data_IF_777857442448
#
_entry.id   IF_777857442448
#
_cell.length_a   1.000
_cell.length_b   1.000
_cell.length_c   1.000
_cell.angle_alpha   90.00
_cell.angle_beta   90.00
_cell.angle_gamma   90.00
#
_symmetry.space_group_name_H-M   'P 1'
#
loop_
_entity.id
_entity.type
_entity.pdbx_description
1 polymer ?
#
# COMPACT_ATOMS: atom_id res chain seq x y z
N UNK A 1 -65.31 22.63 34.20
CA UNK A 1 -65.68 24.31 34.16
C UNK A 1 -64.96 25.25 33.89
N UNK A 2 -64.65 26.25 32.72
CA UNK A 2 -63.97 27.35 32.55
C UNK A 2 -62.67 27.22 31.82
N UNK A 3 -62.44 27.66 30.78
CA UNK A 3 -61.26 28.12 29.81
C UNK A 3 -61.40 29.49 29.45
N UNK A 4 -61.12 30.43 28.53
CA UNK A 4 -59.77 30.46 28.05
C UNK A 4 -59.55 31.97 27.89
N UNK A 5 -58.48 32.17 26.87
CA UNK A 5 -57.99 33.37 26.38
C UNK A 5 -56.51 34.01 27.61
N UNK A 6 -55.42 34.55 26.75
CA UNK A 6 -54.98 35.01 25.69
C UNK A 6 -53.81 35.48 25.71
N UNK A 7 -53.12 36.04 24.10
CA UNK A 7 -51.90 36.39 23.00
C UNK A 7 -51.32 37.94 23.66
N UNK A 8 -50.27 37.97 24.02
CA UNK A 8 -49.14 38.65 23.23
C UNK A 8 -47.69 38.45 23.50
N UNK A 9 -46.70 38.30 23.06
CA UNK A 9 -46.46 39.10 21.91
C UNK A 9 -45.10 39.95 21.80
N UNK A 10 -43.51 39.43 21.92
CA UNK A 10 -42.88 40.36 21.69
C UNK A 10 -41.39 39.89 21.22
N UNK A 11 -41.72 40.65 19.95
CA UNK A 11 -40.14 40.77 19.38
C UNK A 11 -39.35 41.85 19.97
N UNK A 12 -38.07 41.25 19.85
CA UNK A 12 -36.71 42.47 19.92
C UNK A 12 -35.79 41.81 20.31
N UNK A 13 -34.68 40.40 20.14
CA UNK A 13 -33.25 40.70 19.80
C UNK A 13 -32.74 42.20 19.00
N UNK A 14 -31.83 42.84 19.76
CA UNK A 14 -30.70 43.41 18.85
C UNK A 14 -30.50 44.65 20.03
N UNK A 15 -29.04 44.44 20.40
CA UNK A 15 -28.23 45.54 20.64
C UNK A 15 -26.85 45.05 21.47
N UNK A 16 -26.85 43.96 21.36
CA UNK A 16 -25.30 44.18 22.06
C UNK A 16 -23.90 43.28 20.97
N UNK A 17 -24.28 43.12 19.58
CA UNK A 17 -23.67 42.12 18.64
C UNK A 17 -22.95 43.02 17.61
N UNK A 18 -23.27 44.22 17.71
CA UNK A 18 -22.49 45.25 16.89
C UNK A 18 -21.42 45.61 17.41
N UNK A 19 -21.55 46.23 18.51
CA UNK A 19 -19.85 46.41 18.79
C UNK A 19 -18.82 45.93 18.52
N UNK A 20 -18.36 44.28 18.68
CA UNK A 20 -17.36 43.28 18.81
C UNK A 20 -16.83 43.75 17.31
N UNK A 21 -17.96 43.72 16.18
CA UNK A 21 -17.33 43.25 14.81
C UNK A 21 -16.47 45.31 14.53
N UNK A 22 -17.88 46.07 14.70
CA UNK A 22 -17.04 47.52 14.88
C UNK A 22 -15.28 47.61 15.46
N UNK A 23 -15.30 47.10 16.52
CA UNK A 23 -13.42 47.01 16.69
C UNK A 23 -13.09 46.37 15.84
N UNK A 24 -13.00 45.06 15.42
CA UNK A 24 -12.77 43.95 14.44
C UNK A 24 -12.01 45.05 13.50
N UNK A 25 -13.09 45.55 12.77
CA UNK A 25 -13.26 46.48 11.40
C UNK A 25 -11.86 47.78 11.63
N UNK A 26 -12.26 48.08 12.73
CA UNK A 26 -10.85 49.41 13.31
C UNK A 26 -9.42 48.85 13.08
N UNK A 27 -9.68 47.81 13.98
CA UNK A 27 -8.03 47.14 14.23
C UNK A 27 -7.66 46.45 12.75
N UNK A 28 -8.34 45.84 12.40
CA UNK A 28 -8.00 45.84 10.70
C UNK A 28 -7.45 47.08 9.76
N UNK A 29 -8.24 48.12 10.21
CA UNK A 29 -8.35 49.30 9.16
C UNK A 29 -6.76 49.66 9.65
N UNK A 30 -6.55 49.78 10.72
CA UNK A 30 -5.26 50.38 11.41
C UNK A 30 -3.92 49.59 11.44
N UNK A 31 -4.12 48.35 11.29
CA UNK A 31 -2.65 47.44 10.50
C UNK A 31 -2.94 47.47 9.52
N UNK A 32 -3.64 47.27 8.97
CA UNK A 32 -3.57 47.44 6.87
C UNK A 32 -2.94 49.07 6.52
N UNK A 33 -3.14 50.49 7.46
CA UNK A 33 -2.41 51.57 7.21
C UNK A 33 -1.34 51.39 7.71
N UNK A 34 -0.59 50.63 8.82
CA UNK A 34 0.92 50.41 9.21
C UNK A 34 1.31 49.55 7.84
N UNK A 35 1.07 48.37 7.78
CA UNK A 35 2.15 47.96 6.14
C UNK A 35 1.82 48.86 5.27
N UNK A 36 1.17 49.37 5.03
CA UNK A 36 0.87 50.76 3.70
C UNK A 36 1.68 51.74 3.84
N UNK A 37 1.81 52.19 5.07
CA UNK A 37 3.17 53.65 5.22
C UNK A 37 4.28 52.69 5.49
N UNK A 38 4.63 51.71 5.79
CA UNK A 38 6.22 51.09 6.08
C UNK A 38 6.34 49.99 4.63
N UNK A 39 5.86 49.70 3.83
CA UNK A 39 6.07 48.91 2.76
C UNK A 39 5.14 49.24 1.61
N UNK A 40 5.69 50.72 1.15
CA UNK A 40 4.85 51.39 0.09
C UNK A 40 4.78 50.75 -1.30
N UNK A 41 6.11 49.39 -1.07
CA UNK A 41 6.68 49.14 -2.58
C UNK A 41 6.46 47.67 -2.51
N UNK A 42 5.47 47.11 -1.42
CA UNK A 42 5.52 45.46 -1.37
C UNK A 42 6.55 44.62 -0.67
N UNK A 43 6.32 43.27 -0.21
CA UNK A 43 6.93 42.47 0.66
C UNK A 43 8.16 41.47 -0.42
N UNK A 44 7.91 41.47 -1.92
CA UNK A 44 8.92 40.89 -2.77
C UNK A 44 8.80 41.59 -4.39
N UNK A 45 10.21 42.02 -4.44
CA UNK A 45 10.45 42.57 -5.72
C UNK A 45 12.05 42.14 -6.09
N UNK A 46 12.00 41.30 -6.77
CA UNK A 46 13.38 41.15 -7.57
C UNK A 46 14.37 40.15 -7.93
N UNK A 47 14.83 39.24 -7.92
CA UNK A 47 15.78 39.16 -8.77
C UNK A 47 15.56 38.01 -9.65
N UNK A 48 15.70 38.50 -11.13
CA UNK A 48 15.71 37.82 -12.41
C UNK A 48 16.91 37.69 -13.48
N UNK A 49 17.56 37.06 -13.53
CA UNK A 49 18.92 36.45 -14.55
C UNK A 49 19.86 37.70 -14.34
N UNK A 50 20.83 37.25 -14.80
CA UNK A 50 21.39 37.08 -16.38
C UNK A 50 21.76 35.93 -16.58
N UNK A 51 21.26 35.87 -18.48
CA UNK A 51 22.30 34.52 -19.14
C UNK A 51 23.53 34.80 -19.36
N UNK A 52 24.16 33.38 -19.61
CA UNK A 52 24.65 33.10 -20.90
C UNK A 52 26.21 33.35 -20.41
N UNK A 53 27.06 31.96 -21.13
CA UNK A 53 28.61 31.10 -20.86
C UNK A 53 29.06 30.86 -20.26
N UNK A 54 29.55 29.56 -20.24
CA UNK A 54 30.84 29.09 -20.53
C UNK A 54 30.84 27.46 -20.61
N UNK A 55 31.43 27.18 -21.75
CA UNK A 55 32.01 25.97 -22.51
C UNK A 55 32.84 25.15 -21.55
N UNK A 56 32.50 23.68 -21.93
CA UNK A 56 33.29 23.20 -22.14
C UNK A 56 34.40 22.60 -20.60
N UNK A 57 34.11 21.05 -20.54
CA UNK A 57 35.12 20.34 -20.34
C UNK A 57 34.76 19.40 -20.12
N UNK A 58 35.67 18.05 -21.16
CA UNK A 58 35.66 16.61 -21.27
C UNK A 58 36.45 15.94 -19.95
N UNK A 59 35.68 15.30 -18.65
CA UNK A 59 36.02 14.60 -17.80
C UNK A 59 36.40 13.49 -18.53
N UNK A 60 37.90 13.08 -18.23
CA UNK A 60 38.54 11.89 -18.41
C UNK A 60 38.70 10.46 -17.78
N UNK A 61 38.55 9.79 -17.92
CA UNK A 61 38.79 8.44 -17.07
C UNK A 61 40.12 8.69 -16.33
N UNK A 62 39.64 8.27 -15.11
CA UNK A 62 41.04 7.61 -13.87
C UNK A 62 40.80 6.51 -13.80
N UNK A 63 41.79 5.20 -14.26
CA UNK A 63 42.12 4.00 -13.18
C UNK A 63 42.80 4.90 -12.24
N UNK A 64 42.31 3.54 -11.07
CA UNK A 64 43.08 3.26 -9.72
C UNK A 64 44.18 2.35 -9.98
N UNK A 65 45.01 2.88 -9.75
CA UNK A 65 46.35 1.61 -9.81
C UNK A 65 45.95 0.74 -8.19
N UNK A 66 45.65 -0.31 -8.80
CA UNK A 66 45.97 -1.69 -7.45
C UNK A 66 47.44 -2.15 -7.83
N UNK A 67 47.86 -1.88 -6.40
CA UNK A 67 48.74 -2.80 -5.47
C UNK A 67 48.84 -4.02 -5.54
N UNK A 68 49.71 -4.98 -6.00
CA UNK A 68 49.77 -6.25 -6.10
C UNK A 68 50.78 -6.97 -5.11
N UNK A 69 49.77 -7.73 -4.47
CA UNK A 69 50.02 -8.71 -3.77
C UNK A 69 50.36 -10.32 -4.24
N UNK A 70 51.47 -11.19 -3.81
CA UNK A 70 51.95 -12.32 -4.12
C UNK A 70 51.30 -13.24 -5.33
N UNK A 71 52.27 -13.60 -6.23
CA UNK A 71 51.74 -14.08 -7.31
C UNK A 71 51.31 -15.48 -7.28
N UNK A 72 49.75 -15.46 -7.64
CA UNK A 72 49.43 -16.92 -7.88
C UNK A 72 50.16 -17.34 -9.29
N UNK A 73 50.75 -18.57 -9.54
CA UNK A 73 50.97 -18.74 -10.62
C UNK A 73 50.57 -18.57 -12.01
N UNK A 74 51.39 -17.88 -13.27
CA UNK A 74 50.58 -17.62 -14.60
C UNK A 74 49.63 -18.51 -15.35
N UNK A 75 49.85 -20.18 -14.91
CA UNK A 75 48.70 -20.66 -15.06
C UNK A 75 47.31 -20.99 -14.63
N UNK A 76 47.17 -20.37 -13.05
CA UNK A 76 46.55 -20.64 -12.62
C UNK A 76 45.56 -19.61 -12.64
N UNK A 77 46.23 -18.19 -13.24
CA UNK A 77 45.33 -16.56 -13.36
C UNK A 77 44.86 -16.66 -14.97
N UNK A 78 45.58 -17.88 -15.92
CA UNK A 78 45.15 -17.85 -16.98
C UNK A 78 44.42 -19.08 -17.28
N UNK A 79 43.67 -19.94 -16.69
CA UNK A 79 42.64 -20.85 -16.20
C UNK A 79 41.41 -20.15 -15.60
N UNK A 80 41.75 -19.43 -14.57
CA UNK A 80 40.86 -18.67 -13.79
C UNK A 80 40.02 -17.59 -15.08
N UNK A 81 41.28 -16.63 -15.75
CA UNK A 81 40.94 -15.74 -17.26
C UNK A 81 39.68 -16.82 -17.77
N UNK A 82 40.05 -18.13 -18.34
CA UNK A 82 39.18 -18.52 -19.01
C UNK A 82 38.09 -19.13 -18.77
N UNK A 83 37.73 -19.49 -17.66
CA UNK A 83 36.62 -20.11 -16.91
C UNK A 83 35.62 -18.51 -16.20
N UNK A 84 36.55 -17.78 -16.13
CA UNK A 84 35.45 -16.12 -15.84
C UNK A 84 34.94 -15.94 -17.68
N UNK A 85 35.74 -16.00 -18.34
CA UNK A 85 34.94 -15.76 -19.85
C UNK A 85 34.11 -17.15 -20.20
N UNK A 86 34.50 -18.60 -19.91
CA UNK A 86 33.45 -19.35 -20.33
C UNK A 86 32.07 -19.08 -19.32
N UNK A 87 32.54 -18.41 -17.98
CA UNK A 87 30.76 -18.31 -16.93
C UNK A 87 30.07 -16.92 -17.68
N UNK A 88 31.28 -16.12 -18.25
CA UNK A 88 30.62 -14.96 -18.73
C UNK A 88 29.34 -15.29 -20.09
N UNK A 89 30.31 -16.08 -20.65
CA UNK A 89 29.73 -16.42 -21.97
C UNK A 89 28.37 -17.21 -22.20
N UNK A 90 28.48 -18.28 -21.05
CA UNK A 90 27.10 -18.99 -20.26
C UNK A 90 26.01 -17.50 -19.35
N UNK A 91 26.67 -17.06 -18.78
CA UNK A 91 25.36 -16.30 -18.48
C UNK A 91 24.62 -15.36 -19.52
N UNK A 92 25.48 -14.77 -20.18
CA UNK A 92 25.03 -13.91 -21.82
C UNK A 92 24.04 -15.05 -22.30
N UNK A 93 24.40 -16.65 -22.47
CA UNK A 93 23.41 -17.48 -22.77
C UNK A 93 22.19 -17.69 -22.04
N UNK A 94 21.96 -17.70 -21.12
CA UNK A 94 21.25 -17.75 -19.98
C UNK A 94 20.12 -16.05 -19.98
N UNK A 95 20.82 -15.11 -20.15
CA UNK A 95 19.92 -14.13 -20.44
C UNK A 95 19.21 -13.87 -21.20
N UNK A 96 20.36 -14.94 -22.75
CA UNK A 96 19.01 -14.85 -23.96
C UNK A 96 18.23 -15.81 -23.77
N UNK A 97 18.12 -17.24 -23.05
CA UNK A 97 17.16 -18.06 -23.13
C UNK A 97 15.95 -17.07 -22.09
N UNK A 98 16.83 -16.65 -21.19
CA UNK A 98 15.69 -16.13 -20.10
C UNK A 98 14.68 -15.21 -20.96
N UNK A 99 15.02 -13.81 -22.11
CA UNK A 99 14.70 -13.35 -23.00
C UNK A 99 13.56 -14.16 -24.08
N UNK A 100 14.28 -15.10 -24.35
CA UNK A 100 13.48 -15.90 -25.47
C UNK A 100 12.29 -16.73 -24.84
N UNK A 101 12.51 -16.97 -23.59
CA UNK A 101 11.20 -17.94 -22.23
C UNK A 101 10.14 -16.77 -21.87
N UNK A 102 10.61 -15.48 -21.64
CA UNK A 102 9.76 -14.37 -21.33
C UNK A 102 9.01 -14.04 -22.17
N UNK A 103 9.42 -13.62 -23.76
CA UNK A 103 8.97 -13.97 -24.81
C UNK A 103 7.81 -15.24 -25.43
N UNK A 104 8.23 -16.52 -25.16
CA UNK A 104 7.50 -17.33 -25.31
C UNK A 104 6.16 -17.36 -24.11
N UNK A 105 6.84 -16.92 -22.72
CA UNK A 105 5.52 -16.97 -22.06
C UNK A 105 4.91 -15.80 -22.47
N UNK A 106 4.88 -14.66 -22.64
CA UNK A 106 4.33 -13.43 -23.06
C UNK A 106 3.04 -13.56 -24.45
N UNK A 107 3.56 -14.72 -25.30
CA UNK A 107 3.63 -15.35 -26.59
C UNK A 107 2.64 -16.41 -26.22
N UNK A 108 2.89 -17.37 -25.13
CA UNK A 108 1.65 -18.44 -24.15
C UNK A 108 0.36 -17.64 -23.59
N UNK A 109 0.93 -16.55 -23.22
CA UNK A 109 -0.53 -15.94 -22.24
C UNK A 109 -1.19 -14.84 -23.33
N UNK A 110 -0.46 -14.56 -24.06
CA UNK A 110 -1.38 -14.15 -25.68
C UNK A 110 -1.65 -14.70 -26.33
N UNK A 111 -1.48 -16.01 -26.26
CA UNK A 111 -2.10 -17.54 -27.15
C UNK A 111 -3.26 -17.76 -26.02
N UNK A 112 -3.19 -18.27 -24.99
CA UNK A 112 -4.16 -18.91 -23.82
C UNK A 112 -4.99 -17.65 -23.69
N UNK A 113 -4.52 -16.22 -23.75
CA UNK A 113 -5.52 -15.55 -24.09
C UNK A 113 -6.10 -14.92 -25.25
N UNK A 114 -5.43 -15.67 -26.26
CA UNK A 114 -6.06 -15.49 -27.48
C UNK A 114 -7.50 -15.65 -27.94
N UNK A 115 -7.85 -16.67 -27.01
CA UNK A 115 -9.51 -16.76 -27.18
C UNK A 115 -10.36 -15.96 -26.33
N UNK A 116 -9.56 -14.75 -25.72
CA UNK A 116 -10.30 -14.14 -24.48
C UNK A 116 -9.52 -12.56 -25.24
N UNK A 117 -8.68 -12.32 -25.44
CA UNK A 117 -7.91 -10.92 -25.74
C UNK A 117 -8.56 -10.22 -27.41
N UNK A 118 -9.03 -10.99 -28.26
CA UNK A 118 -9.96 -10.14 -29.72
C UNK A 118 -10.58 -9.39 -29.22
N UNK A 119 -11.28 -9.17 -27.66
CA UNK A 119 -12.55 -8.52 -27.10
C UNK A 119 -12.20 -6.62 -26.74
N UNK A 120 -10.53 -6.69 -26.78
CA UNK A 120 -10.07 -5.76 -24.96
C UNK A 120 -9.86 -4.44 -25.92
N UNK A 121 -9.30 -4.18 -27.71
CA UNK A 121 -9.07 -3.36 -28.04
C UNK A 121 -10.08 -3.05 -29.05
N UNK A 122 -11.36 -2.82 -29.26
CA UNK A 122 -12.24 -2.52 -29.96
C UNK A 122 -12.95 -1.47 -29.22
N UNK A 123 -13.02 -0.37 -30.29
CA UNK A 123 -13.99 0.49 -30.04
C UNK A 123 -15.23 0.35 -29.94
N UNK A 124 -16.16 -0.10 -28.45
CA UNK A 124 -17.63 -0.47 -28.95
C UNK A 124 -18.75 0.02 -29.41
N UNK A 125 -18.46 -0.78 -31.10
CA UNK A 125 -19.59 -0.04 -31.75
C UNK A 125 -20.74 -1.35 -31.50
N UNK A 126 -20.68 -2.51 -30.71
CA UNK A 126 -21.80 -3.28 -30.93
C UNK A 126 -21.59 -3.95 -29.07
N UNK A 127 -22.22 -4.08 -28.46
CA UNK A 127 -22.70 -4.74 -26.79
C UNK A 127 -22.55 -5.91 -27.15
N UNK A 128 -22.16 -6.86 -26.17
CA UNK A 128 -21.51 -8.15 -26.18
C UNK A 128 -23.09 -8.83 -26.15
N UNK A 129 -23.16 -10.09 -26.72
CA UNK A 129 -24.50 -10.66 -26.22
C UNK A 129 -23.86 -11.74 -25.33
N UNK A 130 -25.01 -11.97 -24.46
CA UNK A 130 -24.35 -13.59 -23.33
C UNK A 130 -24.27 -14.21 -23.72
N UNK A 131 -23.29 -15.26 -23.62
CA UNK A 131 -23.17 -16.98 -23.87
C UNK A 131 -24.16 -17.50 -23.33
N UNK A 132 -24.46 -18.83 -23.27
CA UNK A 132 -25.09 -19.65 -22.74
C UNK A 132 -25.51 -19.44 -21.04
N UNK A 133 -26.64 -20.44 -20.48
CA UNK A 133 -26.51 -20.14 -19.03
C UNK A 133 -25.52 -20.64 -18.70
N UNK A 134 -25.16 -19.89 -18.01
CA UNK A 134 -23.42 -20.80 -16.59
C UNK A 134 -22.21 -20.48 -17.44
N UNK A 135 -22.31 -19.66 -18.44
CA UNK A 135 -21.28 -19.48 -19.14
C UNK A 135 -20.93 -18.06 -19.24
N UNK A 136 -21.38 -16.74 -18.64
CA UNK A 136 -21.78 -15.84 -18.98
C UNK A 136 -20.20 -15.60 -17.67
N UNK A 137 -19.32 -14.77 -18.25
CA UNK A 137 -18.30 -14.15 -16.62
C UNK A 137 -18.56 -12.49 -17.09
N UNK A 138 -18.69 -11.77 -15.58
CA UNK A 138 -18.52 -10.76 -15.99
C UNK A 138 -16.66 -10.17 -16.11
N UNK A 139 -16.62 -8.86 -16.51
CA UNK A 139 -15.40 -8.76 -16.79
C UNK A 139 -15.37 -7.93 -15.40
N UNK A 140 -14.57 -8.82 -14.67
CA UNK A 140 -14.03 -8.28 -13.25
C UNK A 140 -12.49 -7.74 -12.96
N UNK A 141 -11.95 -7.32 -14.37
CA UNK A 141 -10.52 -6.87 -15.00
C UNK A 141 -10.78 -5.36 -15.40
N UNK A 142 -10.84 -4.13 -14.58
CA UNK A 142 -10.66 -2.98 -15.20
C UNK A 142 -9.43 -2.75 -15.56
N UNK A 143 -9.41 -1.83 -16.70
CA UNK A 143 -8.28 -1.75 -17.52
C UNK A 143 -6.73 -1.15 -16.49
N UNK A 144 -5.71 -1.25 -16.30
CA UNK A 144 -4.93 -0.36 -16.31
C UNK A 144 -5.04 1.03 -17.21
N UNK A 145 -4.50 2.08 -15.96
CA UNK A 145 -4.18 3.61 -15.95
C UNK A 145 -3.32 3.26 -17.40
N UNK A 146 -2.87 4.90 -18.15
CA UNK A 146 -1.89 5.06 -18.59
C UNK A 146 -1.17 5.80 -17.61
N UNK A 147 0.36 5.09 -17.52
CA UNK A 147 1.45 5.16 -16.40
C UNK A 147 1.82 7.11 -16.66
N UNK A 148 1.73 7.99 -15.60
CA UNK A 148 2.24 9.61 -15.85
C UNK A 148 3.35 9.50 -15.06
N UNK A 149 4.52 9.41 -15.63
CA UNK A 149 5.89 9.83 -14.78
C UNK A 149 6.15 10.67 -14.27
N UNK A 150 5.65 12.13 -14.76
CA UNK A 150 5.40 13.39 -13.91
C UNK A 150 4.85 13.82 -12.95
N UNK A 151 4.15 12.83 -12.44
CA UNK A 151 3.50 12.83 -11.25
C UNK A 151 4.23 12.98 -10.14
N UNK A 152 5.57 11.76 -9.99
CA UNK A 152 6.58 12.03 -9.25
C UNK A 152 7.68 11.51 -9.75
N UNK A 153 8.81 11.78 -10.60
CA UNK A 153 9.88 11.56 -11.57
C UNK A 153 10.64 11.16 -10.81
N UNK A 154 10.86 11.21 -9.33
CA UNK A 154 12.05 10.69 -8.37
C UNK A 154 11.43 9.22 -8.21
N UNK A 155 10.38 9.10 -7.74
CA UNK A 155 9.75 7.73 -7.22
C UNK A 155 9.93 7.25 -8.65
N UNK A 156 9.31 7.60 -9.61
CA UNK A 156 9.69 6.39 -11.29
C UNK A 156 10.67 5.79 -11.46
N UNK A 157 11.51 6.71 -11.49
CA UNK A 157 13.04 6.54 -11.60
C UNK A 157 13.44 5.18 -10.96
N UNK A 158 13.23 5.08 -9.52
CA UNK A 158 13.47 4.30 -8.19
C UNK A 158 12.87 2.86 -8.89
N UNK A 159 11.51 3.12 -9.23
CA UNK A 159 10.70 1.77 -9.72
C UNK A 159 10.89 1.47 -10.63
N UNK A 160 11.36 1.95 -11.86
CA UNK A 160 12.22 1.38 -12.99
C UNK A 160 13.23 0.45 -12.66
N UNK A 161 14.33 0.95 -11.82
CA UNK A 161 15.25 0.51 -11.78
C UNK A 161 14.78 -1.35 -10.99
N UNK A 162 13.95 -1.37 -9.98
CA UNK A 162 13.73 -1.95 -9.00
C UNK A 162 12.55 -3.53 -9.83
N UNK A 163 11.98 -3.11 -10.77
CA UNK A 163 11.24 -3.67 -11.10
C UNK A 163 10.95 -3.59 -12.32
N UNK A 164 11.03 -4.78 -13.55
CA UNK A 164 10.51 -4.67 -14.99
C UNK A 164 8.63 -5.09 -14.66
N UNK A 165 8.41 -5.70 -14.29
CA UNK A 165 7.09 -6.29 -13.53
C UNK A 165 5.83 -5.34 -13.65
N UNK A 166 6.42 -4.17 -12.87
CA UNK A 166 5.58 -3.00 -12.14
C UNK A 166 4.76 -3.60 -11.18
N UNK A 167 5.29 -4.72 -10.36
CA UNK A 167 4.36 -4.84 -8.78
C UNK A 167 5.87 -4.73 -7.66
N UNK A 168 5.43 -3.94 -7.29
CA UNK A 168 5.78 -4.05 -5.88
C UNK A 168 5.63 -3.86 -4.39
N UNK A 169 6.15 -4.35 -3.55
CA UNK A 169 5.77 -4.61 -2.26
C UNK A 169 6.03 -3.20 -1.46
N UNK A 170 5.11 -2.37 -0.76
CA UNK A 170 6.11 -1.22 -0.10
C UNK A 170 5.49 -1.10 1.21
N UNK A 171 6.29 -1.12 2.27
CA UNK A 171 6.39 -0.48 3.34
C UNK A 171 6.59 0.74 3.84
N UNK A 172 5.60 0.95 4.79
CA UNK A 172 6.03 2.29 5.25
C UNK A 172 6.84 2.60 6.45
N UNK A 173 7.54 3.14 7.11
CA UNK A 173 8.31 2.71 8.27
C UNK A 173 9.19 4.49 8.64
N UNK A 174 8.60 4.63 10.02
CA UNK A 174 9.62 5.09 10.78
C UNK A 174 10.49 4.53 12.05
N UNK A 175 11.45 5.58 12.49
CA UNK A 175 12.07 4.59 14.04
C UNK A 175 11.65 4.11 14.85
N UNK A 176 10.38 4.49 15.03
CA UNK A 176 9.44 3.91 16.62
C UNK A 176 9.35 2.27 16.10
N UNK A 177 9.78 1.94 14.53
CA UNK A 177 9.15 1.17 13.86
C UNK A 177 10.07 -0.24 13.15
N UNK A 178 11.22 0.15 13.39
CA UNK A 178 12.99 -0.08 12.66
C UNK A 178 12.92 -1.70 13.47
N UNK A 179 12.84 -1.66 14.51
CA UNK A 179 13.14 -3.39 14.94
C UNK A 179 11.97 -4.42 14.71
N UNK A 180 10.67 -3.97 14.12
CA UNK A 180 10.17 -4.83 13.45
C UNK A 180 10.17 -4.99 11.87
N UNK A 181 10.72 -3.24 11.41
CA UNK A 181 11.13 -3.55 9.90
C UNK A 181 12.71 -4.11 9.80
N UNK A 182 13.37 -4.44 10.52
CA UNK A 182 14.75 -5.27 10.83
C UNK A 182 14.18 -6.66 10.00
N UNK A 183 13.16 -7.39 11.35
CA UNK A 183 12.66 -8.97 11.18
C UNK A 183 11.95 -9.00 9.65
N UNK A 184 10.82 -8.27 9.31
CA UNK A 184 10.37 -7.91 7.93
C UNK A 184 11.47 -8.14 6.76
N UNK A 185 12.29 -7.23 6.61
CA UNK A 185 13.59 -6.46 5.60
C UNK A 185 14.48 -8.30 5.52
N UNK A 186 14.69 -8.38 6.96
CA UNK A 186 15.53 -9.87 6.92
C UNK A 186 14.54 -11.04 6.26
N UNK A 187 13.32 -11.08 6.34
CA UNK A 187 12.41 -12.18 6.26
C UNK A 187 12.21 -11.83 4.86
N UNK A 188 12.04 -11.03 3.86
CA UNK A 188 11.83 -10.65 2.52
C UNK A 188 13.37 -10.72 1.88
N UNK A 189 14.39 -10.65 2.27
CA UNK A 189 15.73 -11.14 1.81
C UNK A 189 15.69 -13.06 1.66
N UNK A 190 15.66 -13.14 2.86
CA UNK A 190 15.27 -14.87 3.02
C UNK A 190 14.69 -15.59 1.92
N UNK A 191 13.13 -15.27 1.82
CA UNK A 191 12.19 -15.31 0.57
C UNK A 191 13.03 -15.37 -0.68
N UNK A 192 14.24 -14.35 -0.65
CA UNK A 192 14.39 -13.86 -2.10
C UNK A 192 13.61 -13.30 -3.34
N UNK A 193 12.74 -12.10 -2.23
CA UNK A 193 11.76 -11.40 -2.80
C UNK A 193 13.13 -10.18 -3.98
N UNK A 194 12.53 -9.71 -4.59
CA UNK A 194 13.28 -8.67 -5.57
C UNK A 194 12.94 -7.68 -5.57
N UNK A 195 11.48 -7.08 -5.59
CA UNK A 195 10.99 -5.99 -5.51
C UNK A 195 9.87 -5.43 -4.29
N UNK A 196 10.94 -5.11 -3.40
CA UNK A 196 10.51 -4.43 -2.20
C UNK A 196 11.10 -3.31 -2.06
N UNK A 197 10.34 -2.09 -1.75
CA UNK A 197 10.83 -0.75 -1.08
C UNK A 197 9.76 -0.43 0.09
N UNK A 198 10.89 0.24 1.02
CA UNK A 198 10.62 1.02 2.18
C UNK A 198 10.46 2.16 1.62
N UNK A 199 9.08 2.91 2.02
CA UNK A 199 8.88 4.65 1.87
C UNK A 199 9.85 4.93 3.54
N UNK A 200 10.69 5.82 3.53
CA UNK A 200 11.36 6.42 4.62
C UNK A 200 10.52 7.59 5.02
N UNK A 201 9.85 7.31 6.71
CA UNK A 201 8.87 8.67 6.89
C UNK A 201 10.28 9.23 7.64
N UNK A 202 12.01 8.93 8.18
CA UNK A 202 12.36 10.02 8.79
C UNK A 202 13.62 9.35 8.46
N UNK A 203 15.22 10.32 8.80
CA UNK A 203 16.15 9.75 8.79
C UNK A 203 16.96 8.88 9.33
N UNK A 204 16.42 8.67 10.19
CA UNK A 204 16.66 7.24 10.74
C UNK A 204 16.63 5.58 9.75
N UNK A 205 15.12 5.56 9.26
CA UNK A 205 15.04 4.51 8.10
C UNK A 205 15.24 4.54 7.32
N UNK A 206 16.07 5.93 6.47
CA UNK A 206 16.79 6.01 5.55
C UNK A 206 18.22 5.39 5.53
N UNK A 207 19.03 5.89 7.11
CA UNK A 207 20.20 5.23 7.10
C UNK A 207 20.26 3.99 7.48
N UNK A 208 19.12 3.48 8.19
CA UNK A 208 19.01 1.92 7.96
C UNK A 208 18.76 1.51 6.88
N UNK A 209 18.02 1.73 5.55
CA UNK A 209 17.71 0.99 4.50
C UNK A 209 19.16 0.86 3.29
N UNK A 210 19.79 2.39 3.80
CA UNK A 210 21.18 2.31 3.05
C UNK A 210 22.35 1.36 3.69
N UNK A 211 22.48 1.06 4.82
CA UNK A 211 23.10 0.53 5.54
C UNK A 211 22.66 -1.52 5.22
N UNK A 212 21.72 -1.12 4.73
CA UNK A 212 20.92 -2.59 5.16
C UNK A 212 20.59 -3.27 3.30
N UNK A 213 21.40 -1.68 2.36
CA UNK A 213 20.82 -2.26 0.76
C UNK A 213 19.25 -2.42 0.54
N UNK A 214 19.00 -1.81 1.21
CA UNK A 214 17.53 -2.04 0.55
C UNK A 214 16.67 -0.77 -0.14
N UNK A 215 16.00 -1.04 -1.30
CA UNK A 215 15.31 -0.05 -1.91
C UNK A 215 14.80 0.96 -1.24
N UNK A 216 14.60 2.10 -1.30
CA UNK A 216 14.05 3.50 -0.41
C UNK A 216 13.26 4.04 -1.34
N UNK A 217 12.53 5.00 -1.02
CA UNK A 217 12.23 6.27 -0.94
C UNK A 217 11.90 6.58 -0.05
N UNK A 218 12.25 8.08 0.13
CA UNK A 218 11.60 9.45 1.10
C UNK A 218 11.19 10.80 0.32
N UNK A 219 9.73 11.18 0.92
CA UNK A 219 9.47 12.17 0.25
C UNK A 219 10.29 13.56 0.70
N UNK A 220 9.95 14.26 -0.65
CA UNK A 220 10.35 16.02 -0.17
C UNK A 220 9.99 16.53 1.04
N UNK A 221 10.43 17.07 1.74
CA UNK A 221 10.21 17.82 2.74
C UNK A 221 9.08 18.19 2.63
N UNK A 222 7.67 18.19 3.65
CA UNK A 222 6.26 18.96 3.51
C UNK A 222 6.44 19.34 4.73
N UNK A 223 6.48 20.07 5.60
CA UNK A 223 6.45 20.53 6.92
C UNK A 223 4.83 19.91 7.42
N UNK A 224 3.52 20.03 7.04
CA UNK A 224 2.24 19.52 7.47
C UNK A 224 2.01 17.89 7.46
N UNK A 225 2.86 17.42 6.67
CA UNK A 225 3.36 16.00 6.23
C UNK A 225 4.21 15.47 7.14
N UNK A 226 5.52 15.88 7.65
CA UNK A 226 6.53 15.35 7.85
C UNK A 226 6.06 15.53 9.71
N UNK A 227 5.79 16.51 10.05
CA UNK A 227 5.25 16.58 11.34
C UNK A 227 4.13 15.52 11.72
N UNK A 228 3.08 15.25 10.88
CA UNK A 228 2.37 14.00 10.81
C UNK A 228 2.98 12.44 10.74
N UNK A 229 4.08 12.17 10.16
CA UNK A 229 4.82 10.86 9.72
C UNK A 229 5.83 10.91 10.67
N UNK A 230 6.54 12.66 11.55
CA UNK A 230 7.24 12.11 13.14
C UNK A 230 6.20 11.89 14.54
N UNK A 231 4.94 12.91 14.48
CA UNK A 231 4.75 12.86 15.71
C UNK A 231 2.93 12.51 15.62
N UNK A 232 2.79 12.41 14.72
CA UNK A 232 0.86 12.19 14.26
C UNK A 232 0.77 10.95 14.76
N UNK A 233 -0.35 10.71 15.57
CA UNK A 233 -1.19 9.67 15.92
C UNK A 233 -1.27 8.62 14.67
N UNK A 234 -2.02 7.03 14.93
CA UNK A 234 -2.16 6.76 13.79
C UNK A 234 -3.02 6.85 12.66
N UNK A 235 -3.77 7.84 13.55
CA UNK A 235 -5.11 8.08 11.99
C UNK A 235 -4.20 8.71 11.22
N UNK A 236 -3.28 10.18 11.54
CA UNK A 236 -2.70 10.52 10.91
C UNK A 236 -1.50 10.30 9.38
N UNK A 237 -0.81 9.62 10.41
CA UNK A 237 -0.25 8.58 9.64
C UNK A 237 -0.56 7.51 8.40
N UNK A 238 -1.85 6.92 8.81
CA UNK A 238 -2.92 6.35 7.80
C UNK A 238 -3.32 6.84 6.65
N UNK A 239 -3.63 8.05 6.84
CA UNK A 239 -4.13 9.02 5.73
C UNK A 239 -2.66 9.09 4.88
N UNK A 240 -1.40 9.58 5.29
CA UNK A 240 -0.61 9.51 4.69
C UNK A 240 -0.47 8.52 3.31
N UNK A 241 -0.54 6.77 4.07
CA UNK A 241 -0.51 6.21 3.38
C UNK A 241 -0.89 6.34 2.63
N UNK A 242 -2.39 6.39 2.02
CA UNK A 242 -3.15 6.06 1.39
C UNK A 242 -2.61 6.82 0.12
N UNK A 243 -2.01 8.00 0.48
CA UNK A 243 -1.76 9.39 -0.64
C UNK A 243 -0.81 8.68 -1.38
N UNK A 244 0.36 8.30 -0.52
CA UNK A 244 1.74 7.40 -1.09
C UNK A 244 1.60 6.56 -1.89
N UNK A 245 0.49 5.69 -1.44
CA UNK A 245 0.38 4.20 -2.74
C UNK A 245 -0.30 4.80 -3.87
N UNK A 246 -1.05 5.98 -3.73
CA UNK A 246 -2.03 6.62 -4.99
C UNK A 246 -0.82 7.10 -5.94
N UNK A 247 0.57 7.66 -5.56
CA UNK A 247 1.34 8.34 -6.69
C UNK A 247 1.92 6.61 -7.50
N UNK A 248 2.15 5.52 -6.30
CA UNK A 248 2.40 4.39 -7.22
C UNK A 248 1.20 4.20 -8.25
N UNK A 249 0.21 3.92 -8.45
CA UNK A 249 -1.30 3.30 -8.81
C UNK A 249 -0.81 4.44 -10.06
N UNK A 250 -0.79 5.90 -10.03
CA UNK A 250 -0.44 6.87 -11.24
C UNK A 250 0.75 6.74 -11.80
N UNK A 251 1.48 6.24 -11.37
CA UNK A 251 2.95 5.45 -12.32
C UNK A 251 2.79 4.12 -13.00
N UNK A 252 1.59 3.73 -13.28
CA UNK A 252 1.01 2.61 -13.46
C UNK A 252 1.67 1.28 -12.44
N UNK A 253 2.13 0.98 -11.70
CA UNK A 253 2.92 0.27 -10.36
C UNK A 253 1.78 -0.36 -10.01
N UNK A 254 1.59 -1.90 -9.98
CA UNK A 254 0.54 -2.37 -8.80
C UNK A 254 1.44 -2.30 -7.47
N UNK A 255 0.70 -2.76 -6.21
CA UNK A 255 1.34 -2.33 -5.04
C UNK A 255 0.88 -3.18 -4.25
N UNK A 256 1.31 -4.00 -3.65
CA UNK A 256 1.07 -5.10 -2.42
C UNK A 256 2.07 -3.75 -1.07
N UNK A 257 0.51 -3.14 -0.62
CA UNK A 257 0.97 -2.52 0.87
C UNK A 257 1.20 -3.73 2.23
N UNK A 258 2.31 -3.47 2.68
CA UNK A 258 2.70 -4.01 3.10
C UNK A 258 3.20 -2.91 4.89
N UNK A 259 2.36 -3.38 6.16
CA UNK A 259 2.61 -2.84 7.30
C UNK A 259 3.88 -4.31 7.49
N UNK A 260 4.61 -3.00 8.94
CA UNK A 260 5.93 -3.60 9.08
C UNK A 260 6.30 -4.99 10.12
N UNK A 261 4.89 -5.15 10.53
CA UNK A 261 4.77 -6.55 11.57
C UNK A 261 4.44 -7.57 10.95
N UNK A 262 4.90 -7.75 9.56
CA UNK A 262 4.25 -8.93 8.69
C UNK A 262 6.07 -9.85 8.41
N UNK A 263 6.13 -10.75 8.17
CA UNK A 263 7.29 -11.93 8.22
C UNK A 263 6.66 -12.76 6.84
N UNK A 264 7.53 -12.47 6.04
CA UNK A 264 7.40 -12.97 4.52
C UNK A 264 8.03 -14.89 4.56
N UNK A 265 7.52 -15.26 3.94
CA UNK A 265 8.25 -16.95 3.57
C UNK A 265 8.55 -17.50 2.79
N UNK A 266 7.52 -16.87 1.58
CA UNK A 266 7.44 -16.73 -0.07
C UNK A 266 7.38 -15.45 -0.52
N UNK A 267 7.77 -15.92 -2.18
CA UNK A 267 7.43 -14.10 -2.62
C UNK A 267 5.65 -14.44 -2.86
N UNK A 268 5.25 -13.31 -2.34
CA UNK A 268 3.46 -13.35 -2.29
C UNK A 268 3.37 -12.81 -4.15
N UNK A 269 4.17 -12.69 -5.08
CA UNK A 269 3.56 -12.47 -6.39
C UNK A 269 3.15 -13.90 -7.08
N UNK A 270 3.96 -14.88 -6.71
CA UNK A 270 3.03 -16.16 -6.81
C UNK A 270 2.03 -16.92 -6.91
N UNK A 271 1.52 -15.68 -5.78
CA UNK A 271 0.07 -16.80 -5.26
C UNK A 271 -1.17 -14.93 -5.08
N UNK A 272 -0.65 -14.04 -5.89
CA UNK A 272 -1.83 -13.17 -6.10
C UNK A 272 -2.24 -13.35 -7.67
N UNK A 273 -3.50 -13.69 -7.64
CA UNK A 273 -4.16 -13.87 -8.79
C UNK A 273 -4.39 -12.34 -9.67
N UNK A 274 -4.24 -11.40 -8.96
CA UNK A 274 -4.08 -10.06 -9.87
C UNK A 274 -5.51 -9.85 -11.09
N UNK A 275 -6.88 -10.36 -10.47
CA UNK A 275 -7.78 -10.86 -11.29
C UNK A 275 -9.16 -9.53 -10.53
N UNK A 276 -8.84 -8.92 -9.57
CA UNK A 276 -9.70 -7.53 -9.15
C UNK A 276 -8.77 -6.56 -9.18
N UNK A 277 -9.29 -5.28 -9.06
CA UNK A 277 -8.68 -3.75 -8.27
C UNK A 277 -8.22 -4.06 -7.01
N UNK A 278 -8.61 -4.56 -5.93
CA UNK A 278 -8.13 -5.08 -4.89
C UNK A 278 -8.29 -6.33 -4.16
N UNK A 279 -7.00 -7.05 -4.23
CA UNK A 279 -7.11 -8.51 -3.28
C UNK A 279 -6.82 -8.12 -2.17
N UNK A 280 -7.09 -8.73 -1.18
CA UNK A 280 -7.11 -8.38 -0.03
C UNK A 280 -6.72 -9.25 1.23
N UNK A 281 -6.02 -9.21 2.54
CA UNK A 281 -6.28 -10.56 2.89
C UNK A 281 -7.28 -9.94 4.41
N UNK A 282 -7.78 -11.42 5.02
CA UNK A 282 -9.31 -10.84 5.47
C UNK A 282 -8.99 -10.78 7.05
N UNK A 283 -9.39 -10.23 8.18
CA UNK A 283 -9.20 -10.37 9.14
C UNK A 283 -9.88 -11.43 9.96
N UNK A 284 -10.57 -12.35 9.31
CA UNK A 284 -11.29 -13.61 9.37
C UNK A 284 -10.19 -14.82 9.26
N UNK A 285 -10.33 -15.56 10.26
CA UNK A 285 -9.68 -17.29 10.78
C UNK A 285 -10.32 -18.38 10.40
N UNK A 286 -11.40 -18.45 9.55
CA UNK A 286 -11.99 -19.69 9.70
C UNK A 286 -12.24 -19.49 7.58
N UNK A 287 -13.03 -20.13 7.60
CA UNK A 287 -13.55 -20.55 6.10
C UNK A 287 -14.98 -19.17 6.02
N UNK A 288 -16.01 -19.72 6.97
CA UNK A 288 -17.09 -18.19 6.97
C UNK A 288 -17.06 -16.83 7.63
N UNK A 289 -15.66 -16.77 8.07
CA UNK A 289 -15.26 -15.46 8.49
C UNK A 289 -14.81 -14.67 7.61
N UNK A 290 -13.93 -15.67 7.00
CA UNK A 290 -12.80 -15.12 5.78
C UNK A 290 -13.63 -14.89 4.58
N UNK A 291 -14.33 -15.60 4.50
CA UNK A 291 -15.13 -15.65 2.93
C UNK A 291 -16.35 -15.44 2.81
N UNK A 292 -17.09 -15.20 3.94
CA UNK A 292 -18.43 -14.41 4.28
C UNK A 292 -19.30 -16.01 4.59
N UNK A 293 -20.41 -15.40 4.97
CA UNK A 293 -21.74 -16.54 5.43
C UNK A 293 -23.12 -15.52 5.41
N UNK A 294 -24.22 -16.26 4.90
CA UNK A 294 -25.46 -15.93 5.71
C UNK A 294 -25.85 -15.69 6.86
N UNK A 295 -26.02 -14.58 7.76
CA UNK A 295 -26.54 -14.55 8.80
C UNK A 295 -27.67 -13.92 8.75
N UNK A 296 -28.47 -14.59 10.14
CA UNK A 296 -29.93 -14.45 10.22
C UNK A 296 -30.01 -13.22 11.30
N UNK A 297 -30.58 -12.15 11.38
CA UNK A 297 -31.22 -11.10 12.37
C UNK A 297 -32.32 -12.02 12.81
N UNK A 298 -32.96 -11.51 14.16
CA UNK A 298 -34.33 -11.98 14.51
C UNK A 298 -34.78 -11.05 15.40
N UNK A 299 -35.82 -11.06 14.81
CA UNK A 299 -37.21 -9.83 15.11
C UNK A 299 -38.47 -10.61 15.30
N UNK A 300 -38.43 -10.80 16.47
CA UNK A 300 -39.63 -11.58 17.19
C UNK A 300 -40.99 -10.88 16.85
N UNK A 301 -40.96 -10.20 16.82
CA UNK A 301 -42.40 -8.99 16.84
C UNK A 301 -43.18 -9.12 15.81
N UNK A 302 -41.71 -9.78 14.71
CA UNK A 302 -42.51 -10.01 13.15
C UNK A 302 -43.14 -11.04 12.89
N UNK A 303 -43.13 -11.89 13.40
CA UNK A 303 -44.28 -13.38 13.34
C UNK A 303 -43.47 -14.23 12.69
N UNK A 304 -44.55 -13.89 11.16
CA UNK A 304 -43.85 -14.82 9.78
C UNK A 304 -42.33 -14.66 9.47
N UNK A 305 -42.21 -12.95 8.97
CA UNK A 305 -41.26 -12.00 9.06
C UNK A 305 -40.34 -11.92 9.98
N UNK A 306 -39.97 -12.87 10.77
CA UNK A 306 -39.24 -12.87 12.41
C UNK A 306 -37.35 -13.09 11.39
N UNK A 307 -37.04 -13.54 10.47
CA UNK A 307 -36.06 -14.10 10.16
C UNK A 307 -35.73 -13.02 8.97
N UNK A 308 -34.95 -12.37 8.98
CA UNK A 308 -34.31 -11.52 7.94
C UNK A 308 -32.66 -12.03 7.43
N UNK A 309 -32.76 -12.60 5.99
CA UNK A 309 -30.88 -12.68 6.01
C UNK A 309 -30.43 -11.33 6.01
N UNK A 310 -29.08 -11.48 6.47
CA UNK A 310 -28.03 -10.96 6.30
C UNK A 310 -26.67 -11.24 5.73
N UNK A 311 -25.84 -10.63 4.81
CA UNK A 311 -24.59 -10.95 4.55
C UNK A 311 -23.77 -10.18 5.93
N UNK A 312 -23.03 -11.24 6.09
CA UNK A 312 -21.76 -11.11 6.88
C UNK A 312 -20.15 -11.54 6.72
N UNK A 313 -19.11 -10.35 6.57
CA UNK A 313 -18.03 -10.29 5.99
C UNK A 313 -17.17 -9.82 7.03
N UNK A 314 -15.64 -10.70 7.35
CA UNK A 314 -15.20 -9.87 8.08
C UNK A 314 -14.58 -9.53 7.30
N UNK A 315 -13.89 -8.08 7.94
CA UNK A 315 -13.40 -6.36 6.89
C UNK A 315 -11.41 -6.98 6.95
N UNK A 316 -11.72 -6.64 5.56
CA UNK A 316 -10.48 -6.65 5.08
C UNK A 316 -9.22 -6.03 5.95
N UNK A 317 -8.43 -6.30 5.75
CA UNK A 317 -7.04 -6.04 6.62
C UNK A 317 -6.30 -4.54 5.79
N UNK A 318 -6.57 -3.60 6.63
CA UNK A 318 -5.77 -2.60 5.83
C UNK A 318 -4.06 -2.36 5.83
N UNK A 319 -3.81 -3.36 6.54
CA UNK A 319 -2.01 -3.44 6.19
C UNK A 319 -1.33 -4.04 5.51
N UNK A 320 -2.15 -5.07 5.07
CA UNK A 320 -1.84 -5.96 3.84
C UNK A 320 -3.04 -6.29 2.92
N UNK A 321 -3.01 -5.40 1.91
CA UNK A 321 -3.17 -5.38 0.11
C UNK A 321 -2.64 -5.29 -1.01
N UNK A 322 -3.15 -6.11 -1.84
CA UNK A 322 -3.31 -5.70 -3.54
C UNK A 322 -3.73 -5.12 -3.89
N UNK A 323 -2.96 -3.65 -4.88
CA UNK A 323 -3.68 -2.90 -5.58
C UNK A 323 -3.58 -3.09 -7.16
N UNK A 324 -4.08 -3.30 -7.97
CA UNK A 324 -3.95 -3.08 -9.25
C UNK A 324 -4.21 -1.38 -9.75
N UNK A 325 -3.36 -0.69 -10.81
CA UNK A 325 -3.33 0.29 -10.98
C UNK A 325 -4.43 0.73 -12.15
N UNK A 326 -5.50 0.68 -11.42
CA UNK A 326 -7.16 1.13 -12.24
C UNK A 326 -7.78 1.85 -11.25
N UNK A 327 -8.34 2.74 -12.41
CA UNK A 327 -9.30 4.30 -11.65
C UNK A 327 -10.17 3.61 -10.49
N UNK A 328 -10.50 2.82 -10.35
CA UNK A 328 -11.20 2.14 -9.31
C UNK A 328 -10.20 1.84 -8.27
N UNK A 329 -9.26 1.45 -7.93
CA UNK A 329 -8.40 1.10 -6.75
C UNK A 329 -7.63 2.78 -6.86
N UNK A 330 -7.41 3.63 -7.46
CA UNK A 330 -7.04 4.85 -7.68
C UNK A 330 -8.57 5.71 -6.64
N UNK A 331 -9.66 5.58 -6.87
CA UNK A 331 -10.91 5.94 -6.39
C UNK A 331 -10.88 6.00 -5.26
N UNK A 332 -10.49 4.69 -4.62
CA UNK A 332 -10.66 3.77 -3.44
C UNK A 332 -10.01 4.66 -2.47
N UNK A 333 -7.90 4.71 -3.12
CA UNK A 333 -7.20 5.61 -2.08
C UNK A 333 -7.88 6.90 -2.17
N UNK A 334 -8.44 7.57 -3.03
CA UNK A 334 -8.72 9.28 -2.93
C UNK A 334 -9.83 9.20 -1.98
N UNK A 335 -10.71 8.58 -1.97
CA UNK A 335 -12.24 8.11 -1.02
C UNK A 335 -11.18 8.03 0.66
N UNK A 336 -10.53 7.12 0.78
CA UNK A 336 -9.90 6.70 1.90
C UNK A 336 -9.16 7.52 2.80
N UNK A 337 -8.31 8.72 1.88
CA UNK A 337 -7.59 9.23 2.53
C UNK A 337 -8.45 10.74 2.82
N UNK A 338 -9.39 11.12 1.37
CA UNK A 338 -10.58 12.11 1.74
C UNK A 338 -11.05 11.92 3.09
N UNK A 339 -11.64 11.07 3.51
CA UNK A 339 -12.45 10.66 5.24
C UNK A 339 -11.60 10.66 6.08
N UNK A 340 -10.18 10.28 6.10
CA UNK A 340 -9.19 10.31 7.49
C UNK A 340 -8.78 11.14 7.62
N UNK A 341 -8.96 12.23 6.65
CA UNK A 341 -8.51 13.82 6.90
C UNK A 341 -9.23 14.96 7.43
N UNK A 342 -11.10 14.29 7.52
CA UNK A 342 -11.95 14.83 8.14
C UNK A 342 -12.09 14.25 9.51
N UNK A 343 -12.83 15.22 10.24
CA UNK A 343 -13.02 14.68 11.67
C UNK A 343 -14.73 14.55 11.41
N UNK A 344 -14.87 13.61 12.55
CA UNK A 344 -14.23 12.97 13.76
C UNK A 344 -13.10 12.18 12.96
N UNK A 345 -12.09 11.97 13.81
CA UNK A 345 -11.04 10.91 13.51
C UNK A 345 -11.58 9.17 13.56
N UNK A 346 -11.17 8.96 12.72
CA UNK A 346 -11.81 7.24 12.14
C UNK A 346 -10.67 6.36 11.93
N UNK A 347 -11.01 5.29 11.99
CA UNK A 347 -9.45 3.90 11.84
C UNK A 347 -9.49 3.51 10.57
N UNK A 348 -8.50 3.74 10.01
CA UNK A 348 -8.40 3.39 8.67
C UNK A 348 -8.89 1.43 8.07
N UNK A 349 -8.61 0.96 8.78
CA UNK A 349 -9.18 -0.47 8.53
C UNK A 349 -11.07 0.21 8.72
N UNK A 350 -11.40 0.63 9.18
CA UNK A 350 -13.14 0.63 8.90
C UNK A 350 -13.46 1.81 7.73
N UNK A 351 -12.57 2.29 7.52
CA UNK A 351 -12.83 3.56 6.59
C UNK A 351 -12.42 3.12 5.17
N UNK A 352 -11.48 2.04 5.23
CA UNK A 352 -11.26 1.35 3.90
C UNK A 352 -12.12 0.72 3.55
N UNK A 353 -12.94 -0.24 5.05
CA UNK A 353 -13.96 -1.18 4.70
C UNK A 353 -15.49 -0.69 4.10
N UNK A 354 -15.56 0.49 4.71
CA UNK A 354 -16.98 1.33 4.25
C UNK A 354 -16.55 1.95 2.96
N UNK A 355 -15.52 2.16 2.56
CA UNK A 355 -15.84 2.60 1.34
C UNK A 355 -15.53 1.27 -0.19
N UNK A 356 -15.38 0.42 0.71
CA UNK A 356 -15.14 -0.64 -0.19
C UNK A 356 -16.64 -1.44 -0.11
N UNK A 357 -16.99 -1.54 0.81
CA UNK A 357 -18.43 -2.75 0.93
C UNK A 357 -19.70 -1.86 0.81
N UNK A 358 -19.74 -0.32 1.03
CA UNK A 358 -21.15 0.30 1.01
C UNK A 358 -21.62 0.53 -0.47
N UNK A 359 -22.89 -0.08 -0.42
CA UNK A 359 -24.19 0.37 -1.51
C UNK A 359 -24.50 1.70 -1.80
N UNK A 360 -24.61 1.88 -3.27
CA UNK A 360 -24.88 3.17 -3.60
C UNK A 360 -26.43 3.42 -2.55
N UNK A 361 -26.68 4.38 -2.79
CA UNK A 361 -27.89 4.88 -1.45
C UNK A 361 -28.03 6.76 -2.00
N UNK A 362 -28.97 7.14 -1.14
CA UNK A 362 -29.79 8.47 -1.79
C UNK A 362 -28.47 9.47 -1.41
N UNK A 363 -27.47 10.18 -2.05
CA UNK A 363 -26.80 10.84 -1.43
C UNK A 363 -25.43 10.39 -1.25
N UNK A 364 -24.99 8.81 -1.80
CA UNK A 364 -23.85 8.15 -1.58
C UNK A 364 -23.98 7.49 -3.01
N UNK A 365 -22.76 7.78 -3.75
CA UNK A 365 -22.12 6.80 -4.90
C UNK A 365 -21.25 5.56 -4.88
N UNK A 366 -21.72 4.44 -4.10
CA UNK A 366 -20.88 3.54 -3.86
C UNK A 366 -19.56 2.83 -4.71
N UNK A 367 -18.75 2.54 -4.86
CA UNK A 367 -17.16 2.44 -4.80
C UNK A 367 -17.74 1.57 -6.08
N UNK A 368 -17.36 1.31 -7.36
CA UNK A 368 -17.22 -0.22 -8.19
C UNK A 368 -15.76 -0.55 -8.46
N UNK A 369 -15.29 -1.28 -7.33
CA UNK A 369 -13.98 -1.85 -7.33
C UNK A 369 -14.59 -3.14 -7.12
N UNK A 370 -14.26 -4.07 -8.24
CA UNK A 370 -13.83 -5.54 -8.03
C UNK A 370 -12.85 -6.14 -6.80
N UNK A 371 -13.39 -6.97 -6.01
CA UNK A 371 -12.06 -7.53 -4.82
C UNK A 371 -12.13 -8.77 -4.91
N UNK A 372 -11.43 -9.19 -4.49
CA UNK A 372 -10.99 -10.69 -4.09
C UNK A 372 -10.39 -11.42 -2.61
N UNK A 373 -10.45 -12.06 -1.77
CA UNK A 373 -10.26 -12.44 -0.49
C UNK A 373 -9.13 -13.15 -1.03
N UNK A 374 -7.61 -13.15 -0.26
CA UNK A 374 -6.70 -13.92 -0.28
C UNK A 374 -6.78 -15.18 0.78
N UNK A 375 -6.09 -16.47 -0.11
CA UNK A 375 -6.20 -17.30 0.86
C UNK A 375 -5.91 -17.49 2.34
N UNK A 376 -7.16 -17.94 3.17
CA UNK A 376 -6.60 -17.81 4.79
C UNK A 376 -5.35 -18.36 5.39
N UNK A 377 -4.89 -19.22 4.61
CA UNK A 377 -3.79 -19.86 5.02
C UNK A 377 -2.03 -19.92 4.54
N UNK A 378 -2.29 -19.11 3.33
CA UNK A 378 -1.35 -18.56 2.49
C UNK A 378 -1.06 -17.09 3.13
N UNK A 379 -2.12 -16.63 3.25
CA UNK A 379 -2.07 -15.11 3.74
C UNK A 379 -2.61 -14.68 4.94
N UNK A 380 -1.96 -15.53 6.32
CA UNK A 380 -2.43 -15.64 7.67
C UNK A 380 -2.46 -14.76 8.03
N UNK A 381 -3.05 -14.33 9.11
CA UNK A 381 -3.02 -13.45 10.43
C UNK A 381 -2.53 -14.50 11.73
N UNK A 382 -2.16 -13.49 12.33
CA UNK A 382 -1.61 -14.48 13.78
C UNK A 382 -2.59 -14.46 14.34
N UNK A 383 -3.87 -14.57 14.53
CA UNK A 383 -4.75 -15.34 15.34
C UNK A 383 -5.27 -16.84 13.91
N UNK A 384 -4.78 -16.87 13.31
CA UNK A 384 -4.91 -18.33 12.66
C UNK A 384 -3.45 -18.86 12.95
N UNK A 385 -2.29 -18.10 12.75
CA UNK A 385 -1.49 -18.78 13.19
C UNK A 385 -1.36 -19.31 14.84
N UNK A 386 -1.45 -18.55 15.66
CA UNK A 386 -1.66 -19.07 17.19
C UNK A 386 -2.65 -19.71 17.52
N UNK A 387 -3.78 -19.61 17.23
CA UNK A 387 -4.86 -20.40 17.90
C UNK A 387 -5.28 -21.45 17.25
N UNK A 388 -4.99 -22.00 15.63
CA UNK A 388 -4.92 -22.97 14.83
C UNK A 388 -3.98 -23.23 14.44
N UNK A 389 -3.13 -23.19 13.46
CA UNK A 389 -1.93 -23.93 12.84
C UNK A 389 -1.27 -24.11 13.21
N UNK A 390 -0.48 -23.37 14.35
CA UNK A 390 0.38 -24.22 15.10
C UNK A 390 0.20 -25.15 16.14
N UNK A 391 -1.21 -25.83 16.56
CA UNK A 391 -1.76 -26.65 17.07
C UNK A 391 -2.11 -27.62 16.60
N UNK A 392 -2.18 -28.08 14.99
CA UNK A 392 -2.70 -29.11 13.94
C UNK A 392 -1.34 -29.10 13.49
N UNK A 393 -1.27 -31.19 13.75
CA UNK A 393 0.23 -31.38 13.07
C UNK A 393 0.34 -31.10 11.48
N UNK A 394 -0.77 -31.30 11.36
CA UNK A 394 -1.21 -31.18 9.65
C UNK A 394 -0.95 -30.22 9.19
N UNK A 395 -1.50 -29.32 9.89
CA UNK A 395 -1.48 -27.35 9.41
C UNK A 395 -0.14 -26.76 9.55
N UNK A 396 0.50 -26.94 10.56
CA UNK A 396 1.57 -26.40 11.26
C UNK A 396 2.73 -27.17 10.05
N UNK A 397 2.76 -27.91 9.39
CA UNK A 397 3.43 -28.46 7.86
C UNK A 397 3.14 -27.11 6.82
N UNK A 398 2.05 -26.54 7.28
CA UNK A 398 1.91 -25.60 5.87
C UNK A 398 3.09 -24.89 5.74
N UNK A 399 3.50 -24.23 4.34
CA UNK A 399 4.52 -23.28 4.27
C UNK A 399 3.53 -21.85 3.65
N UNK A 400 3.41 -20.54 4.61
CA UNK A 400 2.65 -19.96 4.11
C UNK A 400 3.28 -18.66 3.16
N UNK A 401 2.42 -17.95 2.84
CA UNK A 401 3.09 -16.90 1.75
C UNK A 401 4.03 -16.02 3.07
N UNK A 402 2.99 -15.45 4.02
CA UNK A 402 3.22 -14.62 5.06
C UNK A 402 2.78 -14.58 6.32
N UNK A 403 2.98 -14.17 7.20
CA UNK A 403 2.13 -14.57 8.55
C UNK A 403 2.25 -12.69 8.96
N UNK A 404 0.81 -12.23 9.22
CA UNK A 404 0.71 -10.71 9.23
C UNK A 404 0.25 -11.28 11.47
N UNK A 405 1.04 -10.17 11.79
CA UNK A 405 1.25 -10.33 13.04
C UNK A 405 0.00 -8.87 14.13
N UNK A 406 -0.68 -9.09 13.43
CA UNK A 406 -2.21 -7.93 13.31
C UNK A 406 -2.70 -8.23 14.89
N UNK A 407 -2.94 -9.25 15.44
CA UNK A 407 -3.83 -9.59 16.54
C UNK A 407 -3.64 -9.82 17.67
N UNK A 408 -1.98 -9.55 17.75
CA UNK A 408 -1.21 -9.51 19.23
C UNK A 408 -0.59 -8.05 19.77
N UNK A 409 -0.43 -7.86 20.41
CA UNK A 409 -0.07 -6.78 20.77
C UNK A 409 1.63 -6.86 21.07
N UNK A 410 2.42 -8.14 21.34
CA UNK A 410 3.65 -8.34 21.59
C UNK A 410 4.28 -9.02 20.18
N UNK A 411 4.17 -8.01 19.20
CA UNK A 411 4.39 -7.77 17.75
C UNK A 411 5.82 -8.95 17.33
N UNK A 412 6.58 -7.95 17.93
CA UNK A 412 8.11 -8.04 17.93
C UNK A 412 8.64 -9.61 18.29
N UNK A 413 8.25 -9.98 19.58
CA UNK A 413 8.82 -10.93 20.08
C UNK A 413 8.22 -12.04 18.99
N UNK A 414 7.23 -12.38 18.93
CA UNK A 414 5.87 -13.29 18.00
C UNK A 414 6.58 -13.17 16.27
N UNK A 415 7.07 -11.74 15.80
CA UNK A 415 7.60 -12.53 14.39
C UNK A 415 8.66 -12.72 14.22
N UNK A 416 9.60 -12.75 15.64
CA UNK A 416 10.73 -13.37 16.00
C UNK A 416 10.64 -14.89 15.99
N UNK A 417 9.77 -15.46 16.36
CA UNK A 417 9.71 -16.20 16.76
C UNK A 417 9.11 -17.23 15.54
N UNK A 418 7.79 -16.72 14.65
CA UNK A 418 7.70 -16.98 13.37
C UNK A 418 8.88 -17.14 12.24
N UNK A 419 9.80 -16.10 12.41
CA UNK A 419 10.99 -16.68 11.86
C UNK A 419 11.84 -17.75 12.28
N UNK A 420 11.86 -17.98 13.31
CA UNK A 420 12.63 -19.31 13.67
C UNK A 420 11.90 -20.26 13.13
N UNK A 421 10.71 -20.64 13.56
CA UNK A 421 10.00 -21.01 13.07
C UNK A 421 10.52 -22.08 11.36
N UNK A 422 10.01 -20.96 10.60
CA UNK A 422 9.92 -21.33 8.98
C UNK A 422 11.48 -21.17 8.71
N UNK A 423 12.05 -20.43 9.46
CA UNK A 423 12.93 -20.48 8.64
C UNK A 423 14.57 -21.32 8.93
N UNK A 424 14.43 -21.12 10.57
CA UNK A 424 15.32 -22.07 11.27
C UNK A 424 15.18 -23.25 11.45
N UNK A 425 13.67 -23.67 11.47
CA UNK A 425 13.32 -25.06 11.80
C UNK A 425 13.48 -25.57 13.52
N UNK A 426 13.16 -24.42 13.87
CA UNK A 426 12.70 -24.04 15.43
C UNK A 426 11.56 -24.64 15.70
N UNK A 427 11.02 -26.00 16.02
CA UNK A 427 9.91 -26.26 16.20
C UNK A 427 8.90 -25.51 17.21
N UNK A 428 9.56 -25.62 18.27
CA UNK A 428 9.32 -24.99 19.56
C UNK A 428 9.28 -23.69 19.82
N UNK A 429 9.24 -22.72 18.98
CA UNK A 429 9.30 -21.71 18.48
C UNK A 429 8.33 -20.43 19.12
N UNK A 430 7.11 -21.32 18.63
CA UNK A 430 5.75 -20.63 18.97
C UNK A 430 4.88 -21.01 20.22
N UNK A 431 5.98 -21.84 20.73
CA UNK A 431 5.30 -22.61 21.86
C UNK A 431 4.99 -21.23 22.80
N UNK A 432 5.72 -20.63 23.58
CA UNK A 432 6.06 -19.91 24.84
C UNK A 432 4.63 -18.94 24.48
N UNK A 433 3.89 -18.69 23.59
CA UNK A 433 3.20 -17.43 23.48
C UNK A 433 1.73 -17.93 23.78
N UNK A 434 1.00 -17.38 24.46
CA UNK A 434 -0.42 -17.86 24.86
C UNK A 434 -1.26 -17.30 23.59
N UNK A 435 -2.25 -18.00 23.65
CA UNK A 435 -3.43 -17.90 22.34
C UNK A 435 -4.06 -16.50 21.80
N UNK A 436 -4.01 -15.11 23.13
CA UNK A 436 -4.51 -14.28 22.77
C UNK A 436 -3.45 -13.04 23.79
N UNK A 437 -4.17 -12.35 23.77
CA UNK A 437 -2.86 -11.19 24.29
C UNK A 437 -2.82 -11.02 26.20
N UNK A 438 -3.83 -12.27 26.80
CA UNK A 438 -3.72 -12.29 28.29
C UNK A 438 -2.81 -12.91 28.74
N UNK A 439 -1.76 -12.45 29.46
CA UNK A 439 -0.94 -12.54 30.24
C UNK A 439 -0.73 -13.51 31.67
#
# INVERSE_FOLDING_TARGET
>A
MAGPVGRRGTNASQSIRGSRIAVAIVIGVLLGCIFAVLYPHGLFSDISNPTSHFRSRRLSKSNPKIESTSCESPEEVSKLKSEMTDLSNKNDELKKQVRDLTVKLQASEQKNGQSDSDQQIVPVSTPPKPGPFGTVKGTTINPTILPDPTINPRLAKILEKLTTQKEVIVALANSNVKSMLEVSVSSIKKAGIPNYLVVALDDGIVDFCKENDVAFYKRDPDEGIDSVAKSGGNHAVSGLKFRILREFLQLGYSVLLSDVDIVYIQNPFNFIYRDADVESMSDGHDNFTAYGYNDVFDEPSMGWARYAHTMRIWVYNSGFFYLRPTIPAIELLDRVAERLSKPPPAWDQAVFNEELFFPSHPGYVGLYASKRTMDRYMFMNSKVMFKEVRKDENLKKLKPVIVHVNYHPDKLPRMKAVFEFYFNGKQDALEPFPDGSDW
#
